data_IF_363204703977
#
_entry.id   IF_363204703977
#
_cell.length_a   1.000
_cell.length_b   1.000
_cell.length_c   1.000
_cell.angle_alpha   90.00
_cell.angle_beta   90.00
_cell.angle_gamma   90.00
#
_symmetry.space_group_name_H-M   'P 1'
#
loop_
_entity.id
_entity.type
_entity.pdbx_description
1 polymer ?
#
# COMPACT_ATOMS: atom_id res chain seq x y z
N UNK A 1 10.26 -7.46 23.06
CA UNK A 1 9.32 -8.84 22.83
C UNK A 1 8.05 -8.19 22.94
N UNK A 2 7.66 -7.42 23.09
CA UNK A 2 5.94 -6.76 22.53
C UNK A 2 5.78 -7.21 20.90
N UNK A 3 6.18 -6.71 20.16
CA UNK A 3 5.50 -6.45 18.86
C UNK A 3 5.16 -7.77 18.56
N UNK A 4 5.81 -8.91 19.08
CA UNK A 4 5.23 -10.30 19.02
C UNK A 4 3.94 -11.37 18.95
N UNK A 5 3.72 -10.72 20.87
CA UNK A 5 2.18 -11.53 21.35
C UNK A 5 1.30 -10.35 20.79
N UNK A 6 1.00 -8.94 20.25
CA UNK A 6 0.21 -8.25 19.61
C UNK A 6 -0.19 -8.53 18.46
N UNK A 7 0.22 -8.81 17.67
CA UNK A 7 0.51 -9.20 16.16
C UNK A 7 -0.63 -11.16 16.02
N UNK A 8 -0.10 -11.54 17.37
CA UNK A 8 -0.46 -12.91 17.66
C UNK A 8 -2.45 -12.81 17.99
N UNK A 9 -2.51 -11.49 18.98
CA UNK A 9 -3.76 -11.23 19.58
C UNK A 9 -4.57 -10.69 18.57
N UNK A 10 -4.39 -9.77 17.64
CA UNK A 10 -4.82 -8.86 16.37
C UNK A 10 -5.44 -10.12 15.32
N UNK A 11 -4.80 -11.29 15.24
CA UNK A 11 -5.29 -12.06 14.13
C UNK A 11 -6.13 -12.93 14.50
N UNK A 12 -5.74 -13.45 15.84
CA UNK A 12 -6.60 -14.51 16.24
C UNK A 12 -7.94 -14.13 16.87
N UNK A 13 -8.34 -12.63 17.20
CA UNK A 13 -9.47 -12.07 17.66
C UNK A 13 -10.64 -11.60 16.39
N UNK A 14 -9.92 -11.73 14.94
CA UNK A 14 -10.76 -10.83 13.97
C UNK A 14 -11.99 -12.09 13.40
N UNK A 15 -12.10 -13.00 14.64
CA UNK A 15 -13.40 -13.78 14.17
C UNK A 15 -13.57 -13.98 12.50
N UNK A 16 -13.16 -14.04 11.50
CA UNK A 16 -13.08 -13.94 10.12
C UNK A 16 -12.99 -15.72 9.53
N UNK A 17 -14.05 -15.32 8.48
CA UNK A 17 -14.64 -16.68 7.96
C UNK A 17 -13.85 -17.13 6.98
N UNK A 18 -13.59 -16.00 5.90
CA UNK A 18 -12.49 -16.29 4.84
C UNK A 18 -10.93 -16.46 5.44
N UNK A 19 -10.60 -17.58 5.41
CA UNK A 19 -9.34 -18.42 5.72
C UNK A 19 -8.29 -17.78 4.71
N UNK A 20 -8.33 -17.29 3.83
CA UNK A 20 -7.54 -16.87 2.69
C UNK A 20 -7.52 -15.40 3.28
N UNK A 21 -8.15 -14.34 3.52
CA UNK A 21 -8.34 -13.24 4.17
C UNK A 21 -7.39 -13.47 5.38
N UNK A 22 -8.19 -14.03 5.93
CA UNK A 22 -6.91 -14.40 7.32
C UNK A 22 -5.67 -14.25 7.08
N UNK A 23 -5.39 -15.34 6.24
CA UNK A 23 -3.65 -15.44 5.84
C UNK A 23 -2.69 -14.02 5.54
N UNK A 24 -3.64 -13.54 4.41
CA UNK A 24 -3.44 -12.63 3.67
C UNK A 24 -3.01 -11.06 5.10
N UNK A 25 -4.09 -11.08 5.99
CA UNK A 25 -4.02 -10.10 7.14
C UNK A 25 -2.68 -10.27 7.89
N UNK A 26 -2.26 -11.54 7.93
CA UNK A 26 -1.00 -11.80 8.87
C UNK A 26 -0.10 -11.95 8.56
N UNK A 27 0.09 -11.79 6.82
CA UNK A 27 1.07 -11.50 6.06
C UNK A 27 1.28 -9.91 6.13
N UNK A 28 0.47 -9.10 5.95
CA UNK A 28 0.79 -7.58 5.84
C UNK A 28 1.00 -7.10 7.50
N UNK A 29 0.66 -8.02 8.66
CA UNK A 29 0.82 -8.03 9.78
C UNK A 29 2.28 -8.02 10.27
N UNK A 30 2.84 -8.96 9.68
CA UNK A 30 4.00 -9.63 9.96
C UNK A 30 5.09 -8.50 8.94
N UNK A 31 4.73 -8.39 8.01
CA UNK A 31 5.46 -7.49 6.94
C UNK A 31 6.11 -6.03 7.25
N UNK A 32 4.63 -5.68 8.43
CA UNK A 32 4.67 -4.30 9.10
C UNK A 32 5.48 -4.24 9.93
N UNK A 33 6.08 -5.30 10.88
CA UNK A 33 7.33 -5.47 11.98
C UNK A 33 8.87 -6.05 11.46
N UNK A 34 8.72 -5.74 9.89
CA UNK A 34 10.10 -6.26 9.57
C UNK A 34 10.74 -5.28 8.70
N UNK A 35 10.00 -4.14 8.44
CA UNK A 35 10.60 -3.10 8.02
C UNK A 35 11.23 -2.31 6.92
N UNK A 36 11.85 -3.09 5.62
CA UNK A 36 11.73 -3.12 4.38
C UNK A 36 12.23 -4.38 3.50
N UNK A 37 11.61 -3.97 2.56
CA UNK A 37 10.89 -5.33 1.46
C UNK A 37 9.71 -5.37 1.74
N UNK A 38 9.19 -5.48 3.21
CA UNK A 38 7.71 -5.59 3.70
C UNK A 38 6.80 -4.38 2.88
N UNK A 39 6.92 -3.50 2.12
CA UNK A 39 5.75 -2.98 1.83
C UNK A 39 5.54 -3.27 0.20
N UNK A 40 6.61 -4.30 -0.06
CA UNK A 40 6.15 -4.78 -2.07
C UNK A 40 5.54 -6.25 -1.08
N UNK A 41 5.42 -6.21 0.26
CA UNK A 41 4.36 -7.92 0.32
C UNK A 41 3.50 -7.32 1.04
N UNK A 42 3.35 -6.41 1.28
CA UNK A 42 2.00 -5.58 2.16
C UNK A 42 1.02 -5.48 0.84
N UNK A 43 1.90 -4.92 -0.32
CA UNK A 43 1.23 -4.09 -1.29
C UNK A 43 0.84 -5.32 -2.24
N UNK A 44 1.38 -6.80 -2.30
CA UNK A 44 1.06 -7.89 -3.05
C UNK A 44 -0.23 -8.39 -2.30
N UNK A 45 -0.08 -8.30 -0.61
CA UNK A 45 -1.18 -8.74 0.07
C UNK A 45 -2.93 -8.12 -0.23
N UNK A 46 -2.65 -7.04 -0.08
CA UNK A 46 -3.39 -5.31 -0.29
C UNK A 46 -4.38 -5.96 -1.60
N UNK A 47 -3.11 -6.31 -2.80
CA UNK A 47 -3.53 -6.40 -4.30
C UNK A 47 -4.34 -7.83 -4.23
N UNK A 48 -3.95 -8.70 -3.55
CA UNK A 48 -4.87 -10.35 -3.66
C UNK A 48 -5.91 -10.18 -3.16
N UNK A 49 -5.72 -9.15 -1.96
CA UNK A 49 -7.59 -8.97 -1.08
C UNK A 49 -8.57 -8.73 -2.37
N UNK A 50 -7.60 -7.37 -2.64
CA UNK A 50 -8.88 -6.33 -3.27
C UNK A 50 -9.47 -7.21 -4.78
N UNK A 51 -8.30 -7.64 -5.47
CA UNK A 51 -8.64 -8.62 -6.71
C UNK A 51 -9.36 -9.76 -6.75
N UNK A 52 -9.14 -10.35 -5.97
CA UNK A 52 -9.95 -11.82 -5.09
C UNK A 52 -11.06 -11.40 -4.30
N UNK A 53 -11.44 -10.30 -4.11
CA UNK A 53 -12.68 -9.46 -3.13
C UNK A 53 -12.84 -10.36 -1.71
N UNK A 54 -11.78 -10.77 -1.39
CA UNK A 54 -11.53 -11.72 -0.16
C UNK A 54 -12.46 -10.62 1.03
N UNK A 55 -12.40 -9.91 1.36
CA UNK A 55 -12.93 -9.62 2.34
C UNK A 55 -14.57 -9.35 2.47
N UNK A 56 -15.31 -9.73 1.27
CA UNK A 56 -17.01 -9.39 1.47
C UNK A 56 -17.31 -10.54 2.52
N UNK A 57 -17.21 -11.39 2.23
CA UNK A 57 -17.35 -12.04 3.37
C UNK A 57 -17.68 -12.19 5.08
N UNK A 58 -16.44 -11.33 5.20
CA UNK A 58 -16.48 -10.75 6.50
C UNK A 58 -16.25 -9.36 6.87
N UNK A 59 -16.94 -8.44 5.40
CA UNK A 59 -16.59 -7.35 5.47
C UNK A 59 -18.33 -6.34 4.41
N UNK A 60 -18.65 -5.24 4.86
CA UNK A 60 -19.53 -4.71 4.13
C UNK A 60 -19.50 -4.23 2.75
N UNK A 61 -18.30 -3.55 3.22
CA UNK A 61 -17.55 -2.64 2.06
C UNK A 61 -15.63 -2.88 2.34
N UNK A 62 -14.77 -2.38 0.97
CA UNK A 62 -13.52 -2.28 1.27
C UNK A 62 -13.46 -1.37 1.73
N UNK A 63 -13.90 -0.37 2.17
CA UNK A 63 -14.31 0.87 3.10
C UNK A 63 -13.83 0.45 4.68
N UNK A 64 -14.65 -0.92 5.32
CA UNK A 64 -14.92 -1.57 6.29
C UNK A 64 -13.32 -2.29 6.97
N UNK A 65 -13.17 -3.42 6.16
CA UNK A 65 -12.23 -3.60 5.89
C UNK A 65 -10.61 -2.97 5.84
N UNK A 66 -10.31 -1.50 4.96
CA UNK A 66 -9.67 -0.51 5.43
C UNK A 66 -9.39 -0.02 6.69
N UNK A 67 -10.81 0.26 7.36
CA UNK A 67 -10.89 0.71 8.67
C UNK A 67 -10.09 0.13 9.70
N UNK A 68 -10.63 -1.23 9.62
CA UNK A 68 -9.87 -2.60 10.68
C UNK A 68 -8.50 -2.81 10.79
N UNK A 69 -8.03 -2.50 9.44
CA UNK A 69 -6.56 -2.96 8.84
C UNK A 69 -5.85 -1.23 9.44
N UNK A 70 -6.74 -0.55 9.99
CA UNK A 70 -5.96 1.01 10.38
C UNK A 70 -5.19 2.10 9.64
N UNK A 71 -5.75 1.70 8.10
CA UNK A 71 -5.28 2.29 6.86
C UNK A 71 -6.57 2.98 6.15
N UNK A 72 -6.14 4.17 5.44
CA UNK A 72 -7.04 4.15 4.58
C UNK A 72 -7.35 3.60 3.31
N UNK A 73 -8.53 3.73 2.83
CA UNK A 73 -8.81 3.01 1.50
C UNK A 73 -7.87 3.55 0.47
N UNK A 74 -7.20 5.11 0.38
CA UNK A 74 -6.41 5.47 -0.65
C UNK A 74 -5.17 4.63 -0.49
N UNK A 75 -4.55 4.51 0.60
CA UNK A 75 -3.19 3.87 0.62
C UNK A 75 -3.44 2.77 -0.14
N UNK A 76 -4.54 1.70 0.49
CA UNK A 76 -4.67 0.35 -0.39
C UNK A 76 -4.82 0.60 -1.79
N UNK A 77 -5.35 1.81 -2.05
CA UNK A 77 -5.75 1.62 -3.75
C UNK A 77 -4.06 2.21 -4.33
N UNK A 78 -3.59 2.97 -3.55
CA UNK A 78 -1.81 3.26 -4.04
C UNK A 78 -1.28 1.84 -4.37
N UNK A 79 -1.14 1.37 -3.33
CA UNK A 79 -0.65 0.00 -3.28
C UNK A 79 -1.02 -1.16 -5.03
N UNK A 80 -2.70 -1.41 -4.61
CA UNK A 80 -2.89 -2.09 -5.15
C UNK A 80 -2.45 -1.68 -7.18
N UNK A 81 -2.56 -0.13 -7.37
CA UNK A 81 -2.12 0.40 -8.74
C UNK A 81 -0.41 0.19 -8.84
N UNK A 82 0.62 0.26 -7.28
CA UNK A 82 1.42 -0.08 -7.91
C UNK A 82 2.07 -1.12 -8.23
N UNK A 83 1.46 -2.25 -7.89
CA UNK A 83 1.77 -3.68 -8.05
C UNK A 83 1.27 -4.30 -9.44
N UNK A 84 -0.06 -3.43 -9.88
CA UNK A 84 -0.70 -3.74 -11.15
C UNK A 84 0.56 -2.53 -12.20
N UNK A 85 1.07 -1.65 -11.71
CA UNK A 85 2.34 -1.19 -12.92
C UNK A 85 3.35 -1.96 -12.95
N UNK A 86 3.83 -2.27 -12.11
CA UNK A 86 4.87 -3.51 -12.12
C UNK A 86 4.80 -5.04 -12.32
N UNK A 87 3.15 -4.94 -12.61
CA UNK A 87 2.89 -6.72 -13.35
C UNK A 87 2.58 -6.62 -15.08
N UNK A 88 2.07 -4.77 -15.50
CA UNK A 88 1.75 -5.19 -16.15
C UNK A 88 2.49 -3.50 -17.07
N UNK A 89 3.58 -3.39 -16.86
CA UNK A 89 4.62 -2.90 -17.41
C UNK A 89 5.06 -3.19 -18.95
N UNK A 90 5.20 -2.40 -19.72
CA UNK A 90 5.48 -3.47 -21.03
C UNK A 90 7.51 -3.48 -21.19
N UNK A 91 7.33 -4.58 -21.91
CA UNK A 91 8.61 -5.12 -22.07
C UNK A 91 10.18 -3.98 -21.65
N UNK A 92 10.38 -2.87 -22.64
CA UNK A 92 11.22 -3.01 -22.57
C UNK A 92 11.40 -1.42 -21.17
N UNK A 93 10.37 -0.93 -20.57
CA UNK A 93 9.93 -0.07 -19.72
C UNK A 93 10.25 -1.03 -17.96
N UNK A 94 9.88 -2.07 -18.24
CA UNK A 94 10.24 -3.51 -16.93
C UNK A 94 11.38 -3.71 -16.89
N UNK A 95 12.26 -3.92 -17.47
CA UNK A 95 13.71 -3.83 -17.80
C UNK A 95 14.43 -2.52 -17.21
N UNK A 96 13.87 -1.62 -17.00
CA UNK A 96 13.79 -0.45 -15.64
C UNK A 96 13.14 -0.60 -14.73
N UNK A 97 11.90 -1.10 -14.39
CA UNK A 97 11.46 -0.90 -13.12
C UNK A 97 10.83 -2.24 -12.68
N UNK A 98 11.56 -3.20 -11.55
CA UNK A 98 10.79 -3.85 -10.70
C UNK A 98 10.85 -3.36 -9.20
N UNK A 99 10.25 -4.43 -8.67
CA UNK A 99 10.53 -4.44 -7.20
C UNK A 99 12.03 -4.22 -6.44
N UNK A 100 12.71 -4.99 -7.20
CA UNK A 100 14.34 -4.81 -6.27
C UNK A 100 15.06 -3.52 -6.87
N UNK A 101 14.49 -2.80 -7.41
CA UNK A 101 14.73 -1.29 -7.81
C UNK A 101 13.56 0.21 -8.23
N UNK A 102 12.46 -0.37 -7.90
CA UNK A 102 11.57 0.63 -7.29
C UNK A 102 10.84 0.22 -6.18
N UNK A 103 10.87 1.46 -5.57
CA UNK A 103 10.10 1.68 -4.41
C UNK A 103 8.20 1.60 -4.73
N UNK A 104 7.11 1.28 -3.84
CA UNK A 104 5.94 1.00 -4.02
C UNK A 104 5.05 2.91 -4.26
N UNK A 105 5.85 3.49 -4.05
CA UNK A 105 5.36 5.21 -3.93
C UNK A 105 6.03 5.32 -4.97
N UNK A 106 7.18 4.93 -5.74
CA UNK A 106 7.24 5.24 -6.59
C UNK A 106 6.88 5.13 -8.45
N UNK A 107 6.63 3.52 -7.82
CA UNK A 107 5.95 2.80 -8.53
C UNK A 107 3.91 3.32 -9.06
N UNK A 108 3.72 3.59 -7.61
CA UNK A 108 2.22 4.21 -7.98
C UNK A 108 2.60 5.86 -8.38
N UNK A 109 3.38 6.49 -8.14
CA UNK A 109 3.52 7.57 -8.92
C UNK A 109 3.49 7.58 -10.48
N UNK A 110 4.64 6.83 -10.83
CA UNK A 110 4.78 6.44 -12.15
C UNK A 110 3.48 6.04 -13.02
N UNK A 111 2.64 4.61 -12.16
CA UNK A 111 1.77 4.30 -12.53
C UNK A 111 0.30 5.55 -13.06
N UNK A 112 0.44 6.55 -12.15
CA UNK A 112 -0.44 7.78 -12.49
C UNK A 112 0.04 9.04 -13.57
N UNK A 113 1.00 8.47 -13.87
CA UNK A 113 1.17 9.17 -15.69
C UNK A 113 0.73 8.40 -16.30
N UNK A 114 -0.46 9.37 -17.16
CA UNK A 114 -0.80 8.93 -18.34
C UNK A 114 0.14 8.57 -20.12
N UNK A 115 1.46 9.83 -19.73
CA UNK A 115 2.09 10.18 -20.64
C UNK A 115 3.54 9.56 -20.20
N UNK A 116 3.66 8.33 -19.47
CA UNK A 116 4.43 7.58 -18.84
C UNK A 116 6.15 7.71 -20.14
N UNK A 117 5.41 7.38 -21.26
CA UNK A 117 6.74 7.10 -21.84
C UNK A 117 7.74 8.68 -21.95
N UNK A 118 6.85 9.65 -22.31
CA UNK A 118 6.92 10.84 -22.52
C UNK A 118 7.73 11.50 -21.70
N UNK A 119 7.66 11.04 -19.94
CA UNK A 119 8.08 11.40 -18.89
C UNK A 119 9.45 10.77 -18.49
N UNK A 120 9.54 9.78 -19.53
CA UNK A 120 10.71 8.46 -19.60
C UNK A 120 11.44 9.18 -20.57
N UNK A 121 11.47 9.34 -21.78
CA UNK A 121 12.48 10.76 -22.74
C UNK A 121 12.70 11.63 -22.09
N UNK A 122 11.79 12.29 -21.41
CA UNK A 122 12.43 13.61 -20.37
C UNK A 122 13.08 13.43 -20.20
N UNK A 123 13.30 12.44 -18.77
CA UNK A 123 14.33 12.26 -18.09
C UNK A 123 15.33 11.75 -18.68
N UNK A 124 15.37 11.23 -19.90
CA UNK A 124 16.69 11.03 -20.84
C UNK A 124 17.51 11.73 -21.68
N UNK A 125 16.48 12.82 -22.00
CA UNK A 125 17.39 13.94 -22.52
C UNK A 125 17.75 14.94 -21.43
N UNK A 126 17.16 14.73 -20.54
CA UNK A 126 17.73 15.96 -18.73
C UNK A 126 19.15 14.83 -18.14
N UNK A 127 19.32 13.86 -19.00
CA UNK A 127 20.11 12.95 -17.94
C UNK A 127 19.98 12.59 -16.65
N UNK A 128 18.33 12.62 -15.81
CA UNK A 128 18.35 11.75 -15.47
C UNK A 128 17.91 10.67 -15.19
N UNK A 129 18.28 9.89 -14.25
CA UNK A 129 18.61 8.32 -14.03
C UNK A 129 17.18 8.41 -12.44
N UNK A 130 15.75 8.13 -12.57
CA UNK A 130 14.81 7.80 -12.54
C UNK A 130 14.85 6.45 -11.46
N UNK A 131 15.51 6.01 -11.59
CA UNK A 131 15.78 4.74 -10.46
C UNK A 131 16.68 4.97 -9.20
N UNK A 132 17.75 5.84 -9.32
CA UNK A 132 18.05 6.45 -8.14
C UNK A 132 18.20 7.87 -7.74
N UNK A 133 16.68 8.14 -8.07
CA UNK A 133 15.77 9.59 -7.32
C UNK A 133 15.19 9.26 -5.95
N UNK A 134 15.21 9.84 -4.99
CA UNK A 134 14.23 9.97 -4.10
C UNK A 134 13.27 9.46 -4.30
N UNK A 135 12.05 9.03 -3.92
CA UNK A 135 10.57 9.42 -3.86
C UNK A 135 10.21 10.66 -3.63
N UNK A 136 10.90 11.62 -2.95
CA UNK A 136 10.70 12.75 -3.23
C UNK A 136 11.28 13.59 -4.64
N UNK A 137 12.09 13.39 -5.35
CA UNK A 137 13.17 13.60 -6.23
C UNK A 137 12.08 13.66 -7.49
N UNK A 138 11.65 12.06 -6.87
CA UNK A 138 10.64 12.09 -8.62
C UNK A 138 9.61 12.34 -8.54
N UNK A 139 8.91 12.76 -7.39
CA UNK A 139 7.94 13.78 -7.71
C UNK A 139 8.28 15.33 -7.81
N UNK A 140 9.48 15.74 -7.61
CA UNK A 140 9.74 17.15 -8.06
C UNK A 140 9.96 17.15 -9.30
N UNK A 141 10.28 15.90 -10.41
CA UNK A 141 11.06 15.60 -11.73
C UNK A 141 9.35 15.19 -12.53
N UNK A 142 8.45 14.90 -11.85
CA UNK A 142 7.46 14.99 -12.61
C UNK A 142 6.49 16.40 -12.43
N UNK A 143 6.62 17.16 -11.31
CA UNK A 143 6.11 18.46 -11.68
C UNK A 143 6.66 19.13 -12.55
N UNK A 144 8.11 19.27 -12.88
CA UNK A 144 8.75 20.11 -13.69
C UNK A 144 8.55 19.64 -14.76
N UNK A 145 8.32 18.39 -15.21
CA UNK A 145 7.68 17.63 -16.43
C UNK A 145 6.50 18.13 -17.10
N UNK A 146 5.43 18.31 -16.01
CA UNK A 146 4.13 18.83 -16.41
C UNK A 146 4.02 20.01 -16.40
N UNK A 147 5.20 21.05 -15.96
CA UNK A 147 5.19 22.18 -16.03
C UNK A 147 5.71 22.87 -17.34
N UNK A 148 6.58 21.80 -17.62
CA UNK A 148 6.87 21.80 -19.30
C UNK A 148 6.09 21.44 -20.16
N UNK A 149 5.28 20.38 -19.93
CA UNK A 149 4.30 20.23 -20.90
C UNK A 149 3.31 21.72 -21.40
N UNK A 150 2.97 22.00 -20.09
CA UNK A 150 1.97 23.18 -19.98
C UNK A 150 2.88 24.09 -20.49
N UNK A 151 3.59 24.72 -20.46
CA UNK A 151 4.39 25.97 -21.10
C UNK A 151 4.74 25.81 -22.82
N UNK A 152 4.88 24.53 -23.13
CA UNK A 152 5.07 23.95 -24.80
C UNK A 152 3.77 24.14 -25.26
N UNK A 153 2.57 23.81 -24.35
CA UNK A 153 0.70 24.15 -25.07
C UNK A 153 0.42 25.12 -24.33
N UNK A 154 1.04 26.75 -24.12
CA UNK A 154 -0.03 27.30 -24.02
C UNK A 154 1.50 28.80 -24.74
N UNK A 155 1.33 29.29 -25.82
CA UNK A 155 0.66 30.91 -26.07
C UNK A 155 -0.30 30.90 -25.52
N UNK A 156 -0.54 31.58 -24.27
CA UNK A 156 -1.76 32.40 -24.10
C UNK A 156 -3.25 31.67 -23.23
N UNK A 157 -3.08 31.09 -22.26
CA UNK A 157 -4.62 31.20 -21.46
C UNK A 157 -3.93 31.42 -20.01
N UNK A 158 -4.97 31.77 -19.33
CA UNK A 158 -4.66 32.40 -18.06
C UNK A 158 -5.09 31.22 -16.89
N UNK A 159 -4.54 31.58 -15.32
CA UNK A 159 -4.73 30.82 -13.93
C UNK A 159 -6.40 30.21 -14.54
N UNK A 160 -5.25 28.74 -14.00
CA UNK A 160 -6.91 28.20 -13.51
C UNK A 160 -6.64 26.95 -12.39
N UNK A 161 -6.62 27.52 -11.20
CA UNK A 161 -6.79 26.73 -10.21
C UNK A 161 -6.24 25.21 -10.02
N UNK A 162 -5.28 24.92 -9.08
CA UNK A 162 -5.58 23.77 -9.09
C UNK A 162 -5.66 23.10 -7.32
N UNK A 163 -6.93 22.66 -6.87
CA UNK A 163 -7.23 22.37 -5.68
C UNK A 163 -6.69 22.12 -5.11
N UNK A 164 -5.87 22.69 -3.71
CA UNK A 164 -5.36 21.69 -2.77
C UNK A 164 -6.31 20.89 -2.42
N UNK A 165 -5.93 19.54 -2.34
CA UNK A 165 -6.92 18.46 -1.46
C UNK A 165 -6.40 18.72 0.01
N UNK A 166 -6.91 19.99 0.70
CA UNK A 166 -6.67 19.94 2.16
C UNK A 166 -7.07 19.22 2.64
N UNK A 167 -6.62 17.80 3.76
CA UNK A 167 -6.55 17.30 4.45
C UNK A 167 -7.20 17.59 5.55
N UNK A 168 -8.13 18.43 5.94
CA UNK A 168 -8.95 18.66 7.57
C UNK A 168 -9.75 17.86 7.75
N UNK A 169 -9.10 17.28 8.95
CA UNK A 169 -10.15 17.51 10.53
C UNK A 169 -10.27 16.15 10.98
N UNK A 170 -9.72 16.17 12.57
CA UNK A 170 -9.90 15.27 13.68
C UNK A 170 -11.02 14.90 14.25
N UNK A 171 -10.91 13.93 15.24
CA UNK A 171 -11.68 13.41 16.33
C UNK A 171 -12.85 12.13 15.71
N UNK A 172 -12.44 10.83 16.31
CA UNK A 172 -12.58 10.27 18.03
C UNK A 172 -11.36 8.94 17.85
N UNK A 173 -10.91 9.38 18.57
CA UNK A 173 -9.52 7.81 19.01
C UNK A 173 -10.18 7.38 20.13
N UNK A 174 -10.85 7.83 21.71
CA UNK A 174 -11.27 7.36 23.06
C UNK A 174 -11.76 5.80 23.07
N UNK A 175 -12.94 5.51 21.76
CA UNK A 175 -13.63 4.23 22.25
C UNK A 175 -13.06 3.11 21.74
N UNK A 176 -11.87 2.79 21.33
CA UNK A 176 -11.44 1.91 20.79
C UNK A 176 -10.75 0.99 21.38
N UNK A 177 -10.00 1.32 22.39
CA UNK A 177 -9.10 0.49 23.54
C UNK A 177 -9.57 -0.66 24.51
N UNK A 178 -10.98 0.09 25.05
CA UNK A 178 -11.54 -1.07 25.92
C UNK A 178 -12.69 -2.05 25.66
N UNK A 179 -12.86 -1.89 24.15
CA UNK A 179 -13.17 -3.48 23.08
C UNK A 179 -12.29 -4.63 22.93
N UNK A 180 -11.23 -3.66 22.71
CA UNK A 180 -9.96 -4.83 23.14
C UNK A 180 -9.56 -5.38 23.84
N UNK A 181 -10.00 -4.95 25.23
CA UNK A 181 -9.89 -5.37 26.59
C UNK A 181 -11.13 -6.38 26.72
N UNK A 182 -12.19 -6.23 26.81
CA UNK A 182 -13.05 -6.88 26.74
C UNK A 182 -13.11 -8.93 25.81
N UNK A 183 -12.32 -8.47 24.70
CA UNK A 183 -12.07 -9.84 23.89
C UNK A 183 -10.89 -10.60 24.46
N UNK A 184 -10.22 -10.00 25.22
CA UNK A 184 -8.71 -11.00 25.41
C UNK A 184 -9.77 -11.76 26.54
N UNK A 185 -10.73 -11.67 27.20
CA UNK A 185 -10.91 -12.96 28.23
C UNK A 185 -11.48 -14.73 27.70
N UNK A 186 -11.94 -14.63 26.42
CA UNK A 186 -12.54 -15.39 25.83
C UNK A 186 -11.32 -16.55 25.09
N UNK A 187 -10.05 -16.49 25.22
CA UNK A 187 -9.22 -17.63 24.11
C UNK A 187 -9.01 -18.82 24.94
N UNK A 188 -9.14 -20.14 24.14
CA UNK A 188 -9.38 -21.07 24.85
C UNK A 188 -7.54 -22.31 24.64
N UNK A 189 -7.06 -23.05 25.40
CA UNK A 189 -5.69 -23.70 25.36
C UNK A 189 -5.40 -24.68 24.47
N UNK A 190 -6.27 -24.86 22.87
CA UNK A 190 -6.21 -26.04 21.60
C UNK A 190 -5.62 -24.86 21.06
N UNK A 191 -6.34 -23.64 20.73
CA UNK A 191 -5.69 -22.27 19.65
C UNK A 191 -4.15 -21.84 20.13
N UNK A 192 -3.76 -21.56 21.22
CA UNK A 192 -2.54 -21.41 21.65
C UNK A 192 -1.68 -22.69 21.63
N UNK A 193 -2.12 -23.96 21.02
CA UNK A 193 -0.91 -25.02 20.30
C UNK A 193 -0.87 -24.47 19.10
N UNK A 194 -1.58 -24.80 17.98
CA UNK A 194 -1.68 -24.66 16.54
C UNK A 194 -1.12 -23.81 16.22
N UNK A 195 -0.60 -22.37 17.10
CA UNK A 195 -0.07 -21.12 16.53
C UNK A 195 1.63 -21.36 17.00
N UNK A 196 2.18 -22.60 18.41
CA UNK A 196 3.38 -22.83 18.42
C UNK A 196 4.03 -23.86 17.58
N UNK A 197 3.18 -24.10 16.72
CA UNK A 197 3.52 -25.60 15.66
C UNK A 197 3.70 -24.69 14.38
N UNK A 198 3.52 -23.85 14.37
CA UNK A 198 3.46 -23.12 12.60
C UNK A 198 4.10 -21.95 12.59
N UNK A 199 5.21 -21.40 14.13
CA UNK A 199 6.15 -20.80 13.90
C UNK A 199 6.99 -22.11 14.42
N UNK A 200 7.27 -22.85 14.35
CA UNK A 200 8.35 -24.05 14.42
C UNK A 200 8.78 -24.52 13.49
N UNK A 201 7.64 -24.16 11.86
CA UNK A 201 8.46 -24.55 10.78
C UNK A 201 8.68 -23.52 10.21
N UNK A 202 8.95 -22.30 10.14
CA UNK A 202 9.60 -20.83 9.89
C UNK A 202 10.94 -20.59 10.43
N UNK A 203 11.37 -21.49 11.02
CA UNK A 203 13.05 -21.65 11.74
C UNK A 203 13.95 -22.32 10.79
#
# INVERSE_FOLDING_TARGET
MSNRNELVTVVNNMGLSNKELKKSIVNIKVAELTGKQSAWVIAGEYDKIIKGELFEEDFESKGDFASVMGVSGGLISQYTKAVEFIRTCESDTKSMFDKDNTTVGKAYMLACLEDLQDFIGYCQSEDINIIELSDAGLKQTIKAYKNMVIVDNTEEVEDTDTEEVEDTDTEEVEDKVDYIKELLQELTSEELKEIKSFIRTLK
#
